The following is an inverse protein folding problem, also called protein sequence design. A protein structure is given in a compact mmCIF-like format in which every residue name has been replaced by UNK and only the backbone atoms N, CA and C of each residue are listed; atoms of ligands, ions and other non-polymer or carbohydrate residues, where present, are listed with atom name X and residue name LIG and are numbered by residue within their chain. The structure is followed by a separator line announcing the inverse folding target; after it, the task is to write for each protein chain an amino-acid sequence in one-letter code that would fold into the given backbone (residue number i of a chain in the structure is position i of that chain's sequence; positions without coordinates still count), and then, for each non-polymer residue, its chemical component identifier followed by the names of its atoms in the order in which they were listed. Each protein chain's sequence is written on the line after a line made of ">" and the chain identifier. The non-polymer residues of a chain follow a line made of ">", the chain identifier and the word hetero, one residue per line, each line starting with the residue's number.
data_IF_231493488545
#
_entry.id   IF_231493488545
#
_cell.length_a   1.000
_cell.length_b   1.000
_cell.length_c   1.000
_cell.angle_alpha   90.00
_cell.angle_beta   90.00
_cell.angle_gamma   90.00
#
_symmetry.space_group_name_H-M   'P 1'
#
loop_
_entity.id
_entity.type
_entity.pdbx_description
1 polymer ?
#
# COMPACT_ATOMS: atom_id res chain seq x y z
N UNK A 1 19.82 -7.17 5.01
CA UNK A 1 19.29 -6.39 4.15
C UNK A 1 18.50 -5.32 4.16
N UNK A 2 19.10 -4.11 3.33
CA UNK A 2 18.47 -2.64 3.55
C UNK A 2 17.51 -2.70 2.73
N UNK A 3 17.01 -1.33 3.02
CA UNK A 3 15.93 -0.98 2.35
C UNK A 3 16.21 0.30 1.45
N UNK A 4 15.85 0.64 -0.26
CA UNK A 4 17.06 1.72 -0.15
C UNK A 4 15.89 2.79 -0.59
N UNK A 5 16.44 4.16 -0.25
CA UNK A 5 15.81 5.09 -0.06
C UNK A 5 16.56 6.11 -0.84
N UNK A 6 15.80 7.31 -1.86
CA UNK A 6 16.54 8.34 -2.27
C UNK A 6 15.89 9.59 -1.94
N UNK A 7 17.36 10.77 -1.54
CA UNK A 7 16.41 12.20 -1.01
C UNK A 7 15.77 12.53 -2.25
N UNK A 8 14.43 13.49 -1.44
CA UNK A 8 13.53 14.21 -2.59
C UNK A 8 13.20 15.54 -1.67
N UNK A 9 13.91 16.72 -2.65
CA UNK A 9 13.62 18.22 -1.74
C UNK A 9 12.53 18.46 -1.95
N UNK A 10 11.83 19.25 -0.53
CA UNK A 10 9.70 19.19 -0.93
C UNK A 10 10.12 20.76 -0.11
N UNK A 11 9.35 21.60 -0.76
CA UNK A 11 9.26 22.53 -0.04
C UNK A 11 7.72 22.75 0.61
N UNK A 12 7.85 23.03 2.13
CA UNK A 12 6.40 22.67 2.70
C UNK A 12 5.40 23.85 2.15
N UNK A 13 4.03 23.36 2.14
CA UNK A 13 2.65 24.50 1.41
C UNK A 13 2.25 25.00 2.82
N UNK A 14 2.73 24.93 3.80
CA UNK A 14 1.48 24.73 4.95
C UNK A 14 2.89 25.47 6.61
N UNK A 15 1.72 26.14 7.01
CA UNK A 15 2.55 26.52 8.53
C UNK A 15 3.91 27.82 8.28
N UNK A 16 4.08 27.90 9.38
CA UNK A 16 5.11 29.36 9.87
C UNK A 16 6.14 29.17 9.08
N UNK A 17 6.68 28.06 8.65
CA UNK A 17 8.15 27.63 7.41
C UNK A 17 7.48 27.23 6.35
N UNK A 18 6.69 27.46 5.76
CA UNK A 18 6.44 27.64 4.37
C UNK A 18 7.17 27.85 3.34
N UNK A 19 7.83 27.38 2.03
CA UNK A 19 8.49 28.07 1.61
C UNK A 19 9.79 27.22 2.01
N UNK A 20 10.04 26.96 2.64
CA UNK A 20 11.61 26.48 3.18
C UNK A 20 11.90 25.13 2.59
N UNK A 21 12.65 24.35 1.98
CA UNK A 21 13.13 23.50 1.44
C UNK A 21 13.69 22.72 2.28
N UNK A 22 13.18 21.51 2.86
CA UNK A 22 14.02 20.11 3.50
C UNK A 22 14.08 18.95 2.77
N UNK A 23 14.71 18.30 2.93
CA UNK A 23 14.86 16.79 2.12
C UNK A 23 14.00 15.50 2.93
N UNK A 24 13.54 15.10 2.47
CA UNK A 24 12.74 13.66 2.59
C UNK A 24 13.14 12.36 1.68
N UNK A 25 13.68 11.57 3.11
CA UNK A 25 13.30 10.04 2.19
C UNK A 25 12.17 9.56 1.57
N UNK A 26 12.27 9.15 0.05
CA UNK A 26 11.37 8.46 -0.18
C UNK A 26 11.74 7.09 -0.47
N UNK A 27 11.37 5.69 -0.01
CA UNK A 27 11.64 4.79 -0.40
C UNK A 27 11.54 3.98 -1.83
N UNK A 28 12.74 3.48 -2.59
CA UNK A 28 13.28 2.91 -3.80
C UNK A 28 12.53 1.02 -3.86
N UNK A 29 11.22 1.16 -4.48
CA UNK A 29 11.31 -0.22 -4.83
C UNK A 29 11.99 -1.15 -5.57
N UNK A 30 12.74 -1.85 -5.43
CA UNK A 30 13.50 -2.64 -5.97
C UNK A 30 12.66 -3.59 -6.58
N UNK A 31 11.85 -4.07 -6.67
CA UNK A 31 10.89 -5.03 -7.51
C UNK A 31 9.65 -4.91 -7.24
N UNK A 32 8.83 -5.45 -7.93
CA UNK A 32 7.19 -5.74 -8.30
C UNK A 32 6.88 -7.10 -8.32
N UNK A 33 6.63 -7.42 -6.88
CA UNK A 33 6.37 -9.29 -6.42
C UNK A 33 4.85 -9.70 -7.09
N UNK A 34 4.52 -10.14 -8.29
CA UNK A 34 3.51 -10.62 -8.72
C UNK A 34 2.14 -11.19 -8.21
N UNK A 35 1.38 -11.81 -8.13
CA UNK A 35 0.63 -12.71 -7.22
C UNK A 35 0.76 -14.50 -7.48
N UNK A 36 1.17 -14.47 -8.80
CA UNK A 36 2.29 -15.58 -9.18
C UNK A 36 3.29 -15.94 -8.93
N UNK A 37 4.17 -15.24 -8.68
CA UNK A 37 5.50 -15.50 -7.77
C UNK A 37 5.41 -15.68 -6.81
N UNK A 38 4.78 -14.77 -6.19
CA UNK A 38 4.34 -15.04 -4.33
C UNK A 38 3.52 -16.48 -4.60
N UNK A 39 2.78 -17.04 -4.83
CA UNK A 39 2.12 -18.43 -5.04
C UNK A 39 3.44 -19.64 -5.20
N UNK A 40 4.18 -19.23 -6.19
CA UNK A 40 5.38 -19.87 -6.33
C UNK A 40 5.96 -19.71 -4.90
N UNK A 41 6.48 -18.80 -4.43
CA UNK A 41 6.92 -19.09 -3.18
C UNK A 41 6.53 -19.63 -2.16
N UNK A 42 5.12 -19.81 -1.60
CA UNK A 42 4.37 -20.66 -1.02
C UNK A 42 3.88 -21.66 -0.90
N UNK A 43 4.63 -22.34 -2.50
CA UNK A 43 4.31 -23.86 -2.82
C UNK A 43 5.28 -24.07 -2.77
N UNK A 44 6.50 -23.40 -2.86
CA UNK A 44 8.16 -23.97 -2.52
C UNK A 44 8.39 -24.44 -0.88
N UNK A 45 7.28 -23.54 -0.28
CA UNK A 45 7.63 -23.68 0.98
C UNK A 45 6.38 -24.58 1.94
N UNK A 46 5.79 -25.31 1.19
CA UNK A 46 4.14 -26.30 1.65
C UNK A 46 4.39 -27.73 1.06
N UNK A 47 3.16 -28.00 1.12
CA UNK A 47 3.32 -29.29 0.08
C UNK A 47 2.35 -28.97 -0.63
N UNK A 48 1.38 -27.75 -0.29
CA UNK A 48 0.16 -27.68 -1.40
C UNK A 48 1.07 -27.09 -3.06
N UNK A 49 0.49 -28.13 -3.88
CA UNK A 49 0.80 -27.57 -5.11
C UNK A 49 1.07 -25.84 -5.98
N UNK A 50 1.51 -25.55 -6.99
CA UNK A 50 0.95 -23.88 -7.37
C UNK A 50 -0.23 -23.83 -7.58
N UNK A 51 -0.80 -25.19 -8.53
CA UNK A 51 -2.06 -24.71 -9.25
C UNK A 51 -2.92 -23.96 -7.74
N UNK A 52 -3.36 -25.00 -7.05
CA UNK A 52 -3.97 -25.09 -5.84
C UNK A 52 -3.74 -23.65 -4.72
N UNK A 53 -2.33 -23.29 -4.48
CA UNK A 53 -2.29 -21.95 -4.00
C UNK A 53 -2.57 -20.73 -4.92
N UNK A 54 -2.63 -20.94 -5.97
CA UNK A 54 -2.98 -20.02 -7.23
C UNK A 54 -4.41 -20.32 -6.55
N UNK A 55 -5.82 -21.04 -6.75
CA UNK A 55 -6.96 -20.95 -6.99
C UNK A 55 -7.41 -20.55 -5.68
N UNK A 56 -6.71 -20.53 -4.38
CA UNK A 56 -6.90 -20.22 -3.00
C UNK A 56 -7.16 -18.89 -3.03
N UNK A 57 -5.27 -18.38 -3.65
CA UNK A 57 -5.06 -16.94 -3.34
C UNK A 57 -6.31 -16.24 -4.54
N UNK A 58 -6.87 -16.56 -5.41
CA UNK A 58 -7.64 -16.07 -6.23
C UNK A 58 -8.79 -16.03 -5.45
N UNK A 59 -9.71 -16.72 -5.27
CA UNK A 59 -10.97 -17.25 -4.33
C UNK A 59 -10.75 -16.62 -3.35
N UNK A 60 -9.60 -16.53 -2.35
CA UNK A 60 -9.30 -15.11 -1.67
C UNK A 60 -9.66 -13.56 -1.89
N UNK A 61 -8.89 -13.43 -2.96
CA UNK A 61 -9.07 -12.01 -3.70
C UNK A 61 -11.20 -11.58 -3.99
N UNK A 62 -11.82 -12.59 -4.65
CA UNK A 62 -12.94 -12.74 -4.91
C UNK A 62 -13.74 -12.26 -3.74
N UNK A 63 -13.83 -13.79 -3.34
CA UNK A 63 -14.04 -13.42 -1.69
C UNK A 63 -14.01 -11.80 -0.75
N UNK A 64 -12.90 -11.44 -1.13
CA UNK A 64 -12.92 -9.77 -0.20
C UNK A 64 -13.89 -8.92 -0.91
N UNK A 65 -13.64 -8.85 -2.46
CA UNK A 65 -14.73 -8.30 -3.00
C UNK A 65 -16.09 -8.30 -2.71
N UNK A 66 -16.47 -9.52 -2.62
CA UNK A 66 -17.61 -9.52 -2.23
C UNK A 66 -18.56 -9.22 -0.32
N UNK A 67 -17.73 -9.36 -0.11
CA UNK A 67 -17.53 -9.34 1.78
C UNK A 67 -17.37 -8.00 2.27
N UNK A 68 -16.40 -7.05 1.25
CA UNK A 68 -16.09 -5.86 1.52
C UNK A 68 -17.52 -4.64 0.88
N UNK A 69 -18.51 -5.49 -0.13
CA UNK A 69 -19.52 -4.50 -0.60
C UNK A 69 -20.36 -4.99 -0.23
N UNK A 70 -20.41 -6.24 0.95
CA UNK A 70 -21.36 -6.06 1.87
C UNK A 70 -21.70 -5.20 3.11
N UNK A 71 -20.06 -4.68 3.25
CA UNK A 71 -20.13 -3.39 4.50
C UNK A 71 -19.17 -4.18 5.48
N UNK A 72 -18.99 -5.64 5.37
CA UNK A 72 -18.03 -6.47 5.83
C UNK A 72 -16.64 -5.92 6.39
N UNK A 73 -16.06 -5.71 7.32
CA UNK A 73 -14.52 -5.78 7.57
C UNK A 73 -14.11 -7.32 7.57
N UNK A 74 -12.90 -7.29 7.19
CA UNK A 74 -12.06 -8.53 6.45
C UNK A 74 -11.08 -8.59 7.54
N UNK A 75 -10.91 -9.32 8.74
CA UNK A 75 -9.58 -9.66 9.36
C UNK A 75 -8.52 -10.93 9.47
N UNK A 76 -7.65 -10.54 8.95
CA UNK A 76 -6.72 -11.56 8.68
C UNK A 76 -5.63 -11.76 10.33
N UNK A 77 -5.96 -11.66 11.35
CA UNK A 77 -5.32 -11.58 11.95
C UNK A 77 -3.94 -10.99 12.24
N UNK A 78 -3.19 -11.34 12.58
CA UNK A 78 -1.61 -10.72 12.36
C UNK A 78 -1.29 -10.04 11.27
N UNK A 79 -1.42 -10.39 10.16
CA UNK A 79 -1.51 -9.50 9.22
C UNK A 79 -2.26 -8.18 8.67
N UNK A 80 -3.32 -8.67 9.26
CA UNK A 80 -4.08 -6.94 9.71
C UNK A 80 -5.07 -7.32 8.91
N UNK A 81 -6.23 -5.82 9.29
CA UNK A 81 -7.89 -5.55 8.76
C UNK A 81 -7.54 -4.88 7.27
N UNK A 82 -8.55 -5.20 6.94
CA UNK A 82 -9.55 -4.94 5.05
C UNK A 82 -10.70 -3.87 5.76
N UNK A 83 -11.10 -2.91 6.09
CA UNK A 83 -12.88 -2.00 5.88
C UNK A 83 -12.52 -0.82 4.78
N UNK A 84 -13.80 -0.26 4.55
CA UNK A 84 -14.47 0.07 3.66
C UNK A 84 -13.94 1.67 4.38
N UNK A 85 -13.62 2.49 3.88
CA UNK A 85 -13.98 4.29 4.16
C UNK A 85 -14.43 5.04 3.23
N UNK A 86 -15.52 5.54 3.92
CA UNK A 86 -16.66 6.57 2.72
C UNK A 86 -16.19 7.68 2.20
N UNK A 87 -15.79 8.31 1.65
CA UNK A 87 -15.21 9.35 1.31
C UNK A 87 -16.79 10.37 1.10
N UNK A 88 -17.10 11.89 1.74
CA UNK A 88 -18.28 12.11 2.03
C UNK A 88 -18.10 13.52 1.91
N UNK A 89 -19.12 14.37 1.23
CA UNK A 89 -19.17 16.14 1.62
C UNK A 89 -20.10 16.22 2.79
N UNK A 90 -19.76 16.77 3.85
CA UNK A 90 -20.71 17.26 4.55
C UNK A 90 -21.92 17.92 4.49
N UNK A 91 -23.24 17.95 5.23
CA UNK A 91 -24.41 18.79 5.31
C UNK A 91 -24.42 19.32 6.04
N UNK A 92 -25.27 20.69 6.11
CA UNK A 92 -25.21 21.67 7.50
C UNK A 92 -26.33 21.02 7.99
N UNK A 93 -27.30 20.42 7.94
CA UNK A 93 -28.00 19.28 8.78
C UNK A 93 -28.06 18.00 8.68
N UNK A 94 -28.03 16.75 9.47
CA UNK A 94 -28.40 15.45 9.61
C UNK A 94 -29.67 15.49 8.56
N UNK A 95 -30.54 16.25 8.53
CA UNK A 95 -32.02 15.83 7.89
C UNK A 95 -31.62 16.27 6.28
N UNK A 96 -30.51 17.36 6.21
CA UNK A 96 -30.42 17.53 4.60
C UNK A 96 -29.44 16.46 4.04
N UNK A 97 -28.52 15.43 4.58
CA UNK A 97 -27.60 15.03 4.39
C UNK A 97 -28.13 13.71 3.41
N UNK A 98 -27.58 13.49 2.19
CA UNK A 98 -28.47 12.29 1.47
C UNK A 98 -27.20 11.36 0.89
N UNK A 99 -27.54 10.36 0.93
CA UNK A 99 -26.54 9.21 0.55
C UNK A 99 -25.98 9.32 -0.67
N UNK A 100 -26.98 9.72 -1.43
CA UNK A 100 -26.47 9.95 -3.28
C UNK A 100 -26.51 11.20 -3.53
N UNK A 101 -26.22 11.85 -2.44
CA UNK A 101 -25.82 13.37 -3.00
C UNK A 101 -24.47 13.70 -2.57
N UNK A 102 -24.13 13.03 -1.33
CA UNK A 102 -22.95 13.74 -0.41
C UNK A 102 -22.27 12.43 0.17
N UNK A 103 -22.53 11.26 -0.61
CA UNK A 103 -21.51 10.31 -0.48
C UNK A 103 -20.96 10.49 -1.93
N UNK A 104 -19.72 10.70 -1.91
CA UNK A 104 -18.84 11.02 -3.33
C UNK A 104 -18.10 9.31 -3.57
N UNK A 105 -17.70 8.74 -2.60
CA UNK A 105 -16.86 7.32 -3.35
C UNK A 105 -16.42 6.38 -2.01
N UNK A 106 -15.71 5.08 -2.08
CA UNK A 106 -15.78 4.61 -1.48
C UNK A 106 -14.44 4.05 -1.48
N UNK A 107 -13.47 4.40 -0.47
CA UNK A 107 -11.93 3.89 0.11
C UNK A 107 -11.50 2.59 0.39
N UNK A 108 -10.57 2.04 -0.07
CA UNK A 108 -10.41 0.48 0.98
C UNK A 108 -8.76 0.66 2.04
N UNK A 109 -9.62 0.47 3.06
CA UNK A 109 -8.48 1.30 4.36
C UNK A 109 -7.98 -0.25 4.38
N UNK A 110 -6.45 -0.33 4.44
CA UNK A 110 -5.56 -1.59 4.88
C UNK A 110 -5.28 -1.27 6.57
N UNK A 111 -5.49 -1.88 7.91
CA UNK A 111 -4.87 -1.42 8.96
C UNK A 111 -3.83 -2.54 9.03
N UNK A 112 -2.87 -2.51 9.32
CA UNK A 112 -1.65 -3.46 9.13
C UNK A 112 -1.75 -4.23 10.93
N UNK A 113 -1.15 -5.20 10.88
CA UNK A 113 -1.53 -6.77 12.33
C UNK A 113 0.18 -6.44 13.01
N UNK A 114 0.17 -6.76 14.18
CA UNK A 114 1.01 -7.09 14.47
C UNK A 114 2.26 -7.03 14.06
N UNK A 115 2.42 -8.29 12.93
CA UNK A 115 3.70 -8.33 12.38
C UNK A 115 3.89 -7.77 11.36
N UNK A 116 3.07 -6.90 10.82
CA UNK A 116 3.19 -5.70 9.99
C UNK A 116 3.28 -4.42 10.17
N UNK A 117 2.57 -4.14 11.31
CA UNK A 117 2.90 -2.82 12.21
C UNK A 117 4.81 -2.52 12.99
N UNK A 118 5.14 -3.79 13.14
CA UNK A 118 6.35 -4.00 13.65
C UNK A 118 7.97 -4.21 12.75
N UNK A 119 7.56 -4.45 11.22
CA UNK A 119 8.31 -4.27 10.46
C UNK A 119 9.72 -3.82 10.25
N UNK A 120 9.31 -2.16 11.05
CA UNK A 120 10.55 -1.16 10.90
C UNK A 120 11.80 -1.83 12.15
N UNK A 121 11.28 -2.75 12.61
CA UNK A 121 12.38 -3.24 13.92
C UNK A 121 13.37 -3.87 13.16
N UNK A 122 14.32 -3.77 13.10
CA UNK A 122 15.55 -4.24 12.51
C UNK A 122 15.66 -4.21 11.11
N UNK A 123 15.09 -3.13 10.35
CA UNK A 123 15.67 -2.63 9.20
C UNK A 123 16.50 -1.83 9.31
N UNK A 124 17.59 -2.26 7.81
CA UNK A 124 18.40 -1.22 7.62
C UNK A 124 17.96 -0.43 6.32
N UNK A 125 18.88 0.97 6.55
CA UNK A 125 18.62 1.66 4.87
C UNK A 125 19.67 2.44 4.11
N UNK A 126 19.89 2.42 3.07
CA UNK A 126 20.61 2.53 1.99
C UNK A 126 20.49 3.65 1.23
N UNK A 127 21.11 4.34 1.21
CA UNK A 127 20.64 6.10 -0.02
C UNK A 127 21.57 5.67 -1.10
N UNK A 128 20.24 5.93 -1.98
CA UNK A 128 20.58 5.09 -3.61
C UNK A 128 19.92 6.28 -4.30
N UNK A 129 20.66 6.81 -5.58
CA UNK A 129 20.44 7.75 -6.61
C UNK A 129 18.93 7.33 -6.98
N UNK A 130 18.54 7.80 -7.20
CA UNK A 130 17.13 9.08 -7.75
C UNK A 130 16.27 7.75 -9.09
N UNK A 131 15.40 7.06 -9.16
CA UNK A 131 15.59 6.44 -10.59
C UNK A 131 15.30 7.30 -11.53
N UNK A 132 15.53 8.08 -12.03
CA UNK A 132 15.17 9.66 -12.45
C UNK A 132 17.01 9.52 -12.91
N UNK A 133 17.77 9.36 -12.12
CA UNK A 133 19.42 9.34 -12.30
C UNK A 133 19.76 8.16 -12.64
N UNK A 134 19.54 6.80 -12.27
CA UNK A 134 19.84 5.87 -12.61
C UNK A 134 19.17 5.36 -14.03
N UNK A 135 17.91 5.96 -14.38
CA UNK A 135 17.42 5.82 -15.87
C UNK A 135 18.26 6.54 -17.02
N UNK A 136 18.96 7.86 -16.45
CA UNK A 136 19.86 8.16 -17.20
C UNK A 136 21.20 7.78 -17.44
N UNK A 137 21.67 7.18 -16.56
CA UNK A 137 23.15 6.87 -16.35
C UNK A 137 22.90 5.41 -17.41
N UNK A 138 21.80 5.03 -17.10
CA UNK A 138 21.50 3.60 -18.50
C UNK A 138 21.01 4.14 -19.72
N UNK A 139 20.85 4.97 -19.72
CA UNK A 139 20.75 5.44 -21.22
C UNK A 139 22.08 5.91 -21.69
N UNK A 140 22.69 6.68 -20.96
CA UNK A 140 24.19 7.28 -21.56
C UNK A 140 25.27 5.99 -21.76
N UNK A 141 25.23 4.95 -21.27
CA UNK A 141 25.94 3.69 -21.35
C UNK A 141 25.34 2.99 -22.46
N UNK A 142 24.11 3.23 -23.29
CA UNK A 142 23.86 2.95 -24.96
C UNK A 142 24.36 3.78 -25.68
#
# INVERSE_FOLDING_TARGET
>A
MAINYSLVKLASKFGDKAGVPKFYARAQMNESISLKKFAKLISMQTTVSYADVTAVLVSMQENMVIELQRGNQIDFGELGKFRLQLTCEGAATAAEFKSDINIKGVNIQFIPGSDLANIFVGMEFEQVASRAVQKAALKAEK
#
